data_IF_963199289825
#
_entry.id   IF_963199289825
#
_cell.length_a   1.000
_cell.length_b   1.000
_cell.length_c   1.000
_cell.angle_alpha   90.00
_cell.angle_beta   90.00
_cell.angle_gamma   90.00
#
_symmetry.space_group_name_H-M   'P 1'
#
loop_
_entity.id
_entity.type
_entity.pdbx_description
1 polymer ?
#
# COMPACT_ATOMS: atom_id res chain seq x y z
N UNK A 1 0.10 3.92 27.95
CA UNK A 1 -1.10 3.77 27.53
C UNK A 1 -1.88 4.55 26.32
N UNK A 2 -1.39 5.53 26.50
CA UNK A 2 -2.39 7.11 25.15
C UNK A 2 -1.41 6.26 23.70
N UNK A 3 -0.16 5.72 23.79
CA UNK A 3 0.43 5.64 21.99
C UNK A 3 -0.34 3.96 21.77
N UNK A 4 -0.39 3.18 23.03
CA UNK A 4 -1.17 2.06 22.27
C UNK A 4 -2.54 2.06 21.66
N UNK A 5 -3.03 3.13 22.69
CA UNK A 5 -4.93 3.55 21.76
C UNK A 5 -4.99 4.56 20.54
N UNK A 6 -3.38 5.01 20.64
CA UNK A 6 -3.49 5.73 19.31
C UNK A 6 -3.41 5.22 18.03
N UNK A 7 -2.51 4.08 18.13
CA UNK A 7 -2.03 2.95 17.35
C UNK A 7 -3.31 1.98 17.34
N UNK A 8 -4.09 1.52 17.77
CA UNK A 8 -5.73 0.64 17.42
C UNK A 8 -6.07 1.61 16.94
N UNK A 9 -6.50 3.07 17.45
CA UNK A 9 -7.34 3.89 16.76
C UNK A 9 -6.77 4.01 15.01
N UNK A 10 -5.29 4.22 15.00
CA UNK A 10 -4.88 4.19 13.24
C UNK A 10 -5.17 3.02 12.89
N UNK A 11 -4.95 1.56 12.98
CA UNK A 11 -5.49 0.51 12.18
C UNK A 11 -6.84 0.41 12.15
N UNK A 12 -7.96 0.57 13.12
CA UNK A 12 -9.46 0.82 12.98
C UNK A 12 -9.71 1.40 11.80
N UNK A 13 -8.84 2.73 11.63
CA UNK A 13 -9.27 3.49 10.51
C UNK A 13 -8.72 2.45 9.07
N UNK A 14 -7.96 1.88 9.19
CA UNK A 14 -7.45 1.21 7.84
C UNK A 14 -8.22 -0.04 7.77
N UNK A 15 -9.36 -0.58 8.53
CA UNK A 15 -10.34 -1.90 8.67
C UNK A 15 -11.09 -1.00 7.16
N UNK A 16 -11.69 -0.05 7.29
CA UNK A 16 -13.33 0.21 6.37
C UNK A 16 -12.37 0.24 4.95
N UNK A 17 -10.99 0.60 4.69
CA UNK A 17 -10.36 0.30 3.11
C UNK A 17 -10.14 -1.23 2.28
N UNK A 18 -9.77 -1.74 4.17
CA UNK A 18 -9.47 -2.58 4.39
C UNK A 18 -10.72 -3.83 3.55
N UNK A 19 -11.79 -3.89 4.71
CA UNK A 19 -12.81 -4.47 3.97
C UNK A 19 -13.63 -4.01 2.32
N UNK A 20 -13.23 -2.87 2.13
CA UNK A 20 -13.59 -2.37 0.85
C UNK A 20 -12.88 -3.14 0.12
N UNK A 21 -11.32 -3.47 -0.27
CA UNK A 21 -10.74 -4.37 -1.05
C UNK A 21 -10.81 -5.38 -0.61
N UNK A 22 -11.40 -6.09 0.31
CA UNK A 22 -12.04 -7.58 0.48
C UNK A 22 -13.35 -7.74 -0.86
N UNK A 23 -14.28 -6.72 -0.33
CA UNK A 23 -15.42 -6.68 -0.88
C UNK A 23 -15.33 -6.77 -2.38
N UNK A 24 -14.12 -5.78 -2.88
CA UNK A 24 -14.03 -5.62 -4.53
C UNK A 24 -13.32 -6.99 -5.04
N UNK A 25 -12.88 -7.63 -4.26
CA UNK A 25 -11.75 -9.06 -4.12
C UNK A 25 -13.19 -9.97 -4.51
N UNK A 26 -14.10 -9.61 -3.98
CA UNK A 26 -15.13 -10.89 -4.15
C UNK A 26 -16.04 -10.65 -5.33
N UNK A 27 -16.89 -9.34 -5.44
CA UNK A 27 -16.83 -9.15 -6.64
C UNK A 27 -16.40 -9.63 -7.87
N UNK A 28 -14.81 -9.51 -8.51
CA UNK A 28 -13.95 -9.89 -9.36
C UNK A 28 -14.33 -11.61 -9.31
N UNK A 29 -14.49 -12.05 -7.95
CA UNK A 29 -13.86 -13.83 -8.01
C UNK A 29 -15.66 -14.42 -8.31
N UNK A 30 -16.50 -13.59 -8.17
CA UNK A 30 -17.96 -14.29 -8.24
C UNK A 30 -17.97 -14.26 -9.65
N UNK A 31 -17.79 -12.88 -10.24
CA UNK A 31 -17.83 -12.67 -11.84
C UNK A 31 -17.35 -13.81 -12.46
N UNK A 32 -15.93 -14.15 -12.48
CA UNK A 32 -14.97 -15.45 -12.87
C UNK A 32 -15.80 -16.45 -12.05
N UNK A 33 -15.98 -16.43 -11.56
CA UNK A 33 -16.59 -18.39 -11.15
C UNK A 33 -17.45 -18.66 -12.12
N UNK A 34 -18.95 -17.22 -12.04
CA UNK A 34 -19.95 -17.39 -12.58
C UNK A 34 -19.43 -17.63 -14.19
N UNK A 35 -18.42 -16.83 -14.85
CA UNK A 35 -18.14 -17.30 -16.25
C UNK A 35 -17.29 -18.55 -16.37
N UNK A 36 -16.46 -18.92 -15.07
CA UNK A 36 -16.26 -20.47 -15.58
C UNK A 36 -17.22 -21.27 -15.43
N UNK A 37 -18.50 -21.36 -14.75
CA UNK A 37 -19.50 -22.09 -14.69
C UNK A 37 -20.33 -22.29 -16.05
N UNK A 38 -20.84 -21.36 -16.06
CA UNK A 38 -21.41 -20.92 -17.71
C UNK A 38 -20.27 -21.67 -18.70
N UNK A 39 -18.83 -21.50 -19.28
CA UNK A 39 -18.47 -22.15 -19.72
C UNK A 39 -18.37 -23.76 -19.90
N UNK A 40 -18.19 -24.18 -18.50
CA UNK A 40 -18.54 -25.82 -17.92
C UNK A 40 -20.22 -26.35 -18.59
N UNK A 41 -21.35 -25.31 -18.80
CA UNK A 41 -22.56 -25.58 -18.57
C UNK A 41 -22.84 -26.46 -20.53
N UNK A 42 -23.30 -27.32 -20.48
CA UNK A 42 -23.73 -27.77 -21.92
C UNK A 42 -24.86 -26.95 -22.52
N UNK A 43 -25.82 -26.65 -22.07
CA UNK A 43 -26.65 -25.62 -22.79
C UNK A 43 -26.87 -24.36 -22.29
N UNK A 44 -25.85 -23.60 -22.37
CA UNK A 44 -25.55 -22.49 -22.07
C UNK A 44 -24.02 -21.87 -23.45
N UNK A 45 -25.13 -21.61 -24.54
CA UNK A 45 -24.13 -21.36 -26.10
C UNK A 45 -23.40 -20.30 -26.46
N UNK A 46 -23.84 -19.34 -25.13
CA UNK A 46 -23.11 -17.77 -25.07
C UNK A 46 -22.68 -17.73 -23.94
N UNK A 47 -21.65 -17.85 -22.96
CA UNK A 47 -21.25 -17.53 -21.89
C UNK A 47 -21.10 -16.20 -21.78
N UNK A 48 -21.73 -15.16 -21.19
CA UNK A 48 -21.78 -13.76 -20.90
C UNK A 48 -20.94 -13.21 -19.73
N UNK A 49 -19.63 -12.75 -19.69
CA UNK A 49 -18.72 -12.26 -18.80
C UNK A 49 -19.54 -11.03 -17.99
N UNK A 50 -19.90 -11.18 -16.80
CA UNK A 50 -20.00 -9.99 -15.79
C UNK A 50 -19.02 -8.77 -15.70
N UNK A 51 -18.90 -7.86 -16.76
CA UNK A 51 -17.91 -6.74 -16.87
C UNK A 51 -17.76 -5.93 -15.73
N UNK A 52 -19.33 -5.52 -15.36
CA UNK A 52 -19.99 -4.51 -14.31
C UNK A 52 -19.13 -4.64 -13.12
N UNK A 53 -19.90 -5.87 -12.87
CA UNK A 53 -18.93 -6.38 -11.18
C UNK A 53 -17.23 -6.37 -11.12
N UNK A 54 -17.09 -6.93 -12.21
CA UNK A 54 -15.89 -7.33 -12.31
C UNK A 54 -14.66 -5.86 -12.36
N UNK A 55 -14.94 -4.65 -12.93
CA UNK A 55 -14.53 -3.48 -13.12
C UNK A 55 -14.54 -2.90 -11.69
N UNK A 56 -15.89 -2.70 -11.35
CA UNK A 56 -16.06 -2.10 -9.91
C UNK A 56 -15.64 -2.68 -8.71
N UNK A 57 -15.43 -3.84 -8.85
CA UNK A 57 -14.40 -4.87 -8.26
C UNK A 57 -13.41 -4.44 -7.82
N UNK A 58 -12.69 -4.34 -9.64
CA UNK A 58 -11.14 -3.99 -9.66
C UNK A 58 -10.53 -2.72 -8.70
N UNK A 59 -11.33 -1.85 -9.55
CA UNK A 59 -11.54 0.11 -8.92
C UNK A 59 -11.19 -0.11 -7.12
N UNK A 60 -12.60 -0.83 -7.04
CA UNK A 60 -12.64 -0.96 -5.32
C UNK A 60 -11.37 -1.62 -4.46
N UNK A 61 -11.53 -2.75 -5.28
CA UNK A 61 -10.00 -3.36 -4.70
C UNK A 61 -8.81 -2.99 -4.74
N UNK A 62 -8.39 -2.06 -5.73
CA UNK A 62 -6.94 -1.19 -6.22
C UNK A 62 -7.40 -0.10 -5.32
N UNK A 63 -8.68 0.53 -4.88
CA UNK A 63 -8.70 1.86 -4.37
C UNK A 63 -8.55 1.30 -2.61
N UNK A 64 -8.92 0.23 -2.15
CA UNK A 64 -8.89 -0.15 -1.26
C UNK A 64 -7.04 -0.43 -0.86
N UNK A 65 -6.43 -0.95 -1.91
CA UNK A 65 -5.00 -1.84 -1.76
C UNK A 65 -4.18 -0.70 -1.51
N UNK A 66 -3.98 0.47 -2.81
CA UNK A 66 -3.52 1.45 -2.68
C UNK A 66 -3.72 2.22 -1.57
N UNK A 67 -4.85 2.74 -0.74
CA UNK A 67 -5.16 3.44 -0.15
C UNK A 67 -4.15 3.02 0.90
N UNK A 68 -4.14 1.44 1.53
CA UNK A 68 -3.43 0.81 2.37
C UNK A 68 -1.86 1.52 2.60
N UNK A 69 -1.56 1.08 1.07
CA UNK A 69 -0.05 0.98 0.70
C UNK A 69 0.18 2.25 0.59
N UNK A 70 -0.25 3.22 0.29
CA UNK A 70 -0.49 4.83 0.22
C UNK A 70 -0.40 4.94 1.46
N UNK A 71 -1.30 4.90 2.88
CA UNK A 71 -0.77 5.37 3.90
C UNK A 71 0.06 4.35 4.70
N UNK A 72 0.22 3.46 4.63
CA UNK A 72 2.06 2.61 5.21
C UNK A 72 3.18 3.34 4.84
N UNK A 73 3.43 3.43 3.50
CA UNK A 73 4.36 4.67 2.94
C UNK A 73 4.12 5.84 3.38
N UNK A 74 3.13 6.61 3.29
CA UNK A 74 3.60 7.82 4.30
C UNK A 74 3.71 8.02 5.60
N UNK A 75 2.93 6.76 6.33
CA UNK A 75 3.02 6.71 7.55
C UNK A 75 5.22 6.75 8.17
N UNK A 76 5.42 5.66 7.66
CA UNK A 76 6.42 5.41 7.22
C UNK A 76 7.89 6.08 7.02
N UNK A 77 7.62 6.96 6.27
CA UNK A 77 8.40 8.20 5.83
C UNK A 77 8.70 9.00 6.90
N UNK A 78 7.06 9.23 8.06
CA UNK A 78 7.38 9.80 8.93
C UNK A 78 8.63 9.82 10.11
N UNK A 79 8.68 8.06 10.20
CA UNK A 79 9.21 7.39 11.55
C UNK A 79 10.89 7.25 10.93
N UNK A 80 11.33 7.33 9.93
CA UNK A 80 12.56 7.34 9.30
C UNK A 80 13.11 5.37 8.89
N UNK A 81 12.04 5.22 8.87
CA UNK A 81 12.02 3.39 8.46
C UNK A 81 12.45 3.03 7.20
N UNK A 82 11.97 4.25 6.23
CA UNK A 82 12.71 4.17 4.85
C UNK A 82 14.29 3.70 4.65
N UNK A 83 14.45 3.03 3.73
CA UNK A 83 15.89 2.52 3.64
C UNK A 83 16.67 3.84 3.21
N UNK A 84 18.19 3.66 3.42
CA UNK A 84 19.33 4.27 3.77
C UNK A 84 19.43 5.13 2.58
N UNK A 85 19.09 4.28 0.85
CA UNK A 85 19.04 5.44 -0.38
C UNK A 85 17.53 6.34 -0.15
N UNK A 86 16.50 6.45 0.59
CA UNK A 86 16.12 7.62 0.68
C UNK A 86 15.92 8.69 1.73
N UNK A 87 16.85 8.39 2.79
CA UNK A 87 17.63 9.41 3.27
C UNK A 87 18.31 10.92 2.90
N UNK A 88 17.64 11.83 2.86
CA UNK A 88 18.57 12.87 2.28
C UNK A 88 19.73 13.12 2.83
N UNK A 89 20.73 13.10 2.27
CA UNK A 89 22.19 12.98 2.15
C UNK A 89 22.58 14.00 3.17
N UNK A 90 23.30 13.62 4.10
CA UNK A 90 24.15 14.90 5.60
C UNK A 90 24.82 15.41 4.84
N UNK A 91 24.67 17.25 4.62
CA UNK A 91 26.22 17.62 4.17
C UNK A 91 27.48 17.06 4.96
N UNK A 92 28.20 16.67 4.58
CA UNK A 92 29.61 16.66 5.03
C UNK A 92 29.79 17.60 5.77
N UNK A 93 30.48 17.13 6.70
CA UNK A 93 30.56 18.34 7.74
C UNK A 93 32.16 18.81 6.92
N UNK A 94 32.12 20.27 7.15
CA UNK A 94 33.45 20.80 7.06
C UNK A 94 34.69 20.61 7.43
N UNK A 95 35.63 19.75 6.30
CA UNK A 95 36.94 19.48 6.62
C UNK A 95 37.58 20.20 7.77
N UNK A 96 37.62 19.92 9.15
CA UNK A 96 38.79 20.28 9.59
C UNK A 96 40.24 20.82 9.45
N UNK A 97 40.40 21.66 8.72
CA UNK A 97 41.31 22.63 8.56
C UNK A 97 42.42 22.56 9.84
N UNK A 98 42.99 21.49 9.41
CA UNK A 98 44.57 20.94 10.51
C UNK A 98 44.90 22.34 11.32
N UNK A 99 44.77 22.46 12.57
CA UNK A 99 45.75 23.79 13.47
C UNK A 99 47.35 22.45 13.01
N UNK A 100 48.08 22.83 12.18
CA UNK A 100 49.21 22.54 12.01
C UNK A 100 50.30 23.65 12.27
N UNK A 101 51.02 24.11 13.59
CA UNK A 101 52.28 23.53 13.64
C UNK A 101 52.29 25.47 13.35
N UNK A 102 52.04 25.90 14.06
CA UNK A 102 52.83 27.60 14.83
C UNK A 102 53.71 27.61 15.67
N UNK A 103 54.26 26.26 15.72
CA UNK A 103 55.21 25.87 16.90
C UNK A 103 56.95 25.37 16.22
N UNK A 104 57.58 26.65 15.77
CA UNK A 104 58.44 26.53 15.23
C UNK A 104 59.20 27.89 15.02
N UNK A 105 60.36 27.84 16.41
CA UNK A 105 61.77 29.35 16.57
C UNK A 105 60.82 30.64 17.20
#
# INVERSE_FOLDING_TARGET
>A
MKLVISRLIAILMLVIPGLAAAYGFLLMKDALFDYFAQLGDVELNTPHFEWLPFVLGFILFLLGVGFIGGWIFFRDRKHNYVASRFRPKRPRPPASRGSNGSQAE
#
